data_IF_378191284365
#
_entry.id   IF_378191284365
#
_cell.length_a   1.000
_cell.length_b   1.000
_cell.length_c   1.000
_cell.angle_alpha   90.00
_cell.angle_beta   90.00
_cell.angle_gamma   90.00
#
_symmetry.space_group_name_H-M   'P 1'
#
loop_
_entity.id
_entity.type
_entity.pdbx_description
1 polymer ?
#
# COMPACT_ATOMS: atom_id res chain seq x y z
N UNK A 1 -1.82 29.86 -0.65
CA UNK A 1 -2.64 28.42 -0.84
C UNK A 1 -2.35 27.97 -1.76
N UNK A 2 -2.69 26.15 -1.94
CA UNK A 2 -2.61 25.67 -3.44
C UNK A 2 -3.71 24.40 -2.95
N UNK A 3 -4.65 24.77 -4.46
CA UNK A 3 -5.36 23.92 -4.70
C UNK A 3 -4.99 22.65 -4.95
N UNK A 4 -5.35 21.44 -4.12
CA UNK A 4 -5.51 20.00 -4.67
C UNK A 4 -6.57 19.67 -5.05
N UNK A 5 -6.63 18.58 -5.80
CA UNK A 5 -8.07 18.07 -6.72
C UNK A 5 -7.74 16.92 -6.33
N UNK A 6 -8.61 16.40 -5.61
CA UNK A 6 -8.88 14.76 -5.27
C UNK A 6 -10.30 14.56 -6.04
N UNK A 7 -10.16 13.78 -7.28
CA UNK A 7 -11.14 12.95 -7.97
C UNK A 7 -11.58 11.79 -7.06
N UNK A 8 -12.88 11.47 -7.24
CA UNK A 8 -13.83 10.36 -6.37
C UNK A 8 -14.65 9.78 -7.63
N UNK A 9 -13.96 10.10 -9.05
CA UNK A 9 -14.81 9.10 -9.96
C UNK A 9 -13.81 8.73 -11.14
N UNK A 10 -14.87 8.22 -11.97
CA UNK A 10 -13.39 8.09 -13.18
C UNK A 10 -12.96 8.63 -13.99
N UNK A 11 -13.67 10.20 -13.98
CA UNK A 11 -12.79 11.31 -15.02
C UNK A 11 -12.08 12.27 -13.37
N UNK A 12 -11.03 12.75 -14.37
CA UNK A 12 -10.48 13.70 -13.46
C UNK A 12 -11.27 14.77 -12.80
N UNK A 13 -12.31 15.03 -13.51
CA UNK A 13 -13.55 16.35 -12.94
C UNK A 13 -14.66 15.60 -12.16
N UNK A 14 -14.77 14.30 -11.98
CA UNK A 14 -16.24 13.62 -11.65
C UNK A 14 -16.21 13.39 -9.59
N UNK A 15 -17.04 14.11 -8.90
CA UNK A 15 -16.80 13.71 -7.51
C UNK A 15 -15.72 14.34 -7.11
N UNK A 16 -15.35 15.64 -7.84
CA UNK A 16 -14.25 16.30 -7.19
C UNK A 16 -14.33 17.26 -5.41
N UNK A 17 -13.50 16.55 -4.36
CA UNK A 17 -13.13 17.30 -3.66
C UNK A 17 -12.22 18.31 -3.41
N UNK A 18 -12.46 19.84 -3.68
CA UNK A 18 -11.35 20.72 -3.57
C UNK A 18 -10.58 21.01 -2.06
N UNK A 19 -9.84 20.78 -2.12
CA UNK A 19 -9.21 21.39 -0.09
C UNK A 19 -8.14 22.37 -0.69
N UNK A 20 -8.40 23.27 0.04
CA UNK A 20 -7.68 24.95 0.18
C UNK A 20 -6.61 24.55 1.60
N UNK A 21 -5.39 23.91 1.49
CA UNK A 21 -4.76 23.91 2.66
C UNK A 21 -3.66 25.13 2.53
N UNK A 22 -3.55 25.72 3.53
CA UNK A 22 -2.15 25.88 3.64
C UNK A 22 -0.99 24.87 3.77
N UNK A 23 -0.30 25.80 2.56
CA UNK A 23 0.98 25.20 2.43
C UNK A 23 2.54 25.79 2.78
N UNK A 24 3.60 25.28 3.17
CA UNK A 24 4.98 26.14 3.80
C UNK A 24 5.96 24.85 2.85
N UNK A 25 6.84 26.68 2.50
CA UNK A 25 7.76 25.77 1.29
C UNK A 25 8.84 25.89 2.34
N UNK A 26 9.77 24.68 2.00
CA UNK A 26 11.01 24.81 2.67
C UNK A 26 12.06 24.36 1.45
N UNK A 27 13.22 25.22 1.31
CA UNK A 27 14.59 25.24 0.19
C UNK A 27 15.32 25.45 0.45
N UNK A 28 16.37 24.75 -0.14
CA UNK A 28 17.93 24.83 0.14
C UNK A 28 18.56 24.64 -1.35
N UNK A 29 19.45 24.72 -1.16
CA UNK A 29 20.55 24.73 -2.37
C UNK A 29 21.42 23.56 -1.63
N UNK A 30 21.79 22.32 -3.07
CA UNK A 30 22.43 21.38 -2.73
C UNK A 30 24.42 22.29 -2.99
N UNK A 31 24.82 21.61 -1.83
CA UNK A 31 25.88 22.15 -1.92
C UNK A 31 27.11 22.02 -3.23
N UNK A 32 27.52 23.29 -3.50
CA UNK A 32 28.49 23.34 -5.23
C UNK A 32 27.34 22.73 -6.29
N UNK A 33 26.29 23.01 -6.02
CA UNK A 33 25.04 22.76 -7.34
C UNK A 33 24.83 23.61 -7.89
N UNK A 34 24.36 23.75 -9.10
CA UNK A 34 23.23 24.59 -9.84
C UNK A 34 21.52 24.63 -9.24
N UNK A 35 21.72 23.39 -8.27
CA UNK A 35 20.21 22.72 -8.00
C UNK A 35 19.43 23.33 -6.99
N UNK A 36 18.35 23.57 -6.76
CA UNK A 36 17.74 23.66 -5.51
C UNK A 36 17.03 22.32 -5.08
N UNK A 37 16.75 22.13 -3.54
CA UNK A 37 15.53 20.89 -3.25
C UNK A 37 14.65 21.94 -2.56
N UNK A 38 13.04 21.76 -3.38
CA UNK A 38 12.78 22.22 -2.32
C UNK A 38 10.66 20.88 -1.73
N UNK A 39 10.35 21.04 -0.60
CA UNK A 39 9.82 20.19 0.01
C UNK A 39 8.93 20.94 0.33
N UNK A 40 7.53 20.96 0.11
CA UNK A 40 6.43 21.63 0.36
C UNK A 40 5.51 20.82 1.31
N UNK A 41 5.45 21.55 2.59
CA UNK A 41 4.27 20.53 3.17
C UNK A 41 3.40 21.57 3.44
N UNK A 42 1.86 21.02 4.00
CA UNK A 42 0.55 21.15 4.87
C UNK A 42 0.21 21.32 5.99
N UNK A 43 -0.72 21.87 6.35
CA UNK A 43 -1.42 22.22 7.28
C UNK A 43 -1.50 20.70 8.12
N UNK A 44 -1.93 19.66 7.01
CA UNK A 44 -2.41 18.51 7.53
C UNK A 44 -1.30 17.28 7.04
N UNK A 45 0.36 17.79 6.82
CA UNK A 45 0.53 16.98 7.31
C UNK A 45 0.72 15.66 8.30
N UNK A 46 1.15 14.84 8.75
CA UNK A 46 1.08 14.57 9.97
C UNK A 46 2.64 14.03 9.94
N UNK A 47 3.49 14.23 10.97
CA UNK A 47 4.75 13.24 11.53
C UNK A 47 4.19 12.11 12.64
N UNK A 48 4.07 11.08 11.88
CA UNK A 48 4.03 9.60 12.55
C UNK A 48 5.17 9.05 12.52
N UNK A 49 6.09 8.76 13.43
CA UNK A 49 6.59 8.27 14.27
C UNK A 49 6.40 6.79 14.36
N UNK A 50 6.55 6.04 13.94
CA UNK A 50 5.76 4.44 13.71
C UNK A 50 7.03 3.77 14.83
N UNK A 51 6.55 3.47 16.15
CA UNK A 51 7.17 2.83 17.07
C UNK A 51 7.46 1.34 16.25
N UNK A 52 8.91 0.69 16.56
CA UNK A 52 9.31 -0.76 15.87
C UNK A 52 8.78 -2.16 16.63
N UNK A 53 8.41 -1.39 17.80
CA UNK A 53 8.34 -2.97 18.58
C UNK A 53 7.00 -2.93 17.92
N UNK A 54 6.10 -2.60 16.87
CA UNK A 54 4.70 -2.96 16.63
C UNK A 54 4.95 -4.11 15.34
N UNK A 55 5.86 -4.39 15.03
CA UNK A 55 6.34 -5.43 13.76
C UNK A 55 6.68 -6.70 13.47
N UNK A 56 6.88 -7.12 14.56
CA UNK A 56 7.00 -8.42 15.25
C UNK A 56 6.83 -9.81 14.58
N UNK A 57 5.23 -9.46 14.68
CA UNK A 57 4.50 -11.16 14.79
C UNK A 57 3.09 -10.34 13.48
N UNK A 58 3.35 -10.40 12.43
CA UNK A 58 1.88 -9.82 11.79
C UNK A 58 1.70 -11.12 10.84
N UNK A 59 0.64 -11.68 10.56
CA UNK A 59 0.52 -12.76 9.36
C UNK A 59 -0.05 -11.74 8.36
N UNK A 60 0.62 -11.64 7.09
CA UNK A 60 0.26 -11.12 5.93
C UNK A 60 0.24 -11.74 4.74
N UNK A 61 -1.00 -12.02 4.08
CA UNK A 61 -0.91 -12.21 3.06
C UNK A 61 -1.17 -11.92 1.49
N UNK A 62 -0.33 -12.56 1.00
CA UNK A 62 -0.03 -11.77 -0.67
C UNK A 62 -1.07 -12.39 -1.53
N UNK A 63 -1.08 -11.24 -2.42
CA UNK A 63 -2.53 -10.93 -2.78
C UNK A 63 -3.08 -12.07 -3.80
N UNK A 64 -1.60 -12.97 -4.46
CA UNK A 64 -2.04 -14.47 -5.84
C UNK A 64 -2.67 -15.52 -4.30
N UNK A 65 -3.90 -15.28 -4.18
CA UNK A 65 -4.69 -16.59 -3.62
C UNK A 65 -4.80 -17.94 -4.24
N UNK A 66 -4.72 -17.86 -5.08
CA UNK A 66 -4.44 -19.28 -5.47
C UNK A 66 -3.13 -19.86 -5.71
N UNK A 67 -1.90 -19.34 -4.68
CA UNK A 67 -0.99 -19.97 -3.98
C UNK A 67 -0.83 -20.15 -2.48
N UNK A 68 -2.28 -20.26 -2.05
CA UNK A 68 -2.19 -20.00 -0.29
C UNK A 68 -3.29 -20.71 -0.43
N UNK A 69 -2.83 -22.36 0.53
CA UNK A 69 -4.04 -23.24 0.45
C UNK A 69 -4.63 -23.15 1.42
N UNK A 70 -4.21 -22.56 2.76
CA UNK A 70 -5.53 -22.79 4.26
C UNK A 70 -6.26 -21.87 4.53
N UNK A 71 -7.06 -21.24 3.55
CA UNK A 71 -7.51 -20.33 3.04
C UNK A 71 -9.23 -21.12 2.78
N UNK A 72 -10.13 -20.55 2.51
CA UNK A 72 -11.38 -20.62 2.75
C UNK A 72 -11.22 -19.49 1.69
N UNK A 73 -11.79 -19.87 0.38
CA UNK A 73 -11.79 -19.36 -1.42
C UNK A 73 -13.31 -19.16 -1.82
N UNK A 74 -13.19 -17.96 -2.34
CA UNK A 74 -14.74 -18.12 -2.66
C UNK A 74 -14.66 -17.15 -4.55
N UNK A 75 -16.03 -17.27 -5.48
CA UNK A 75 -15.39 -16.32 -6.50
C UNK A 75 -16.12 -14.88 -6.35
N UNK A 76 -15.61 -13.75 -6.43
CA UNK A 76 -16.42 -12.57 -5.88
C UNK A 76 -15.58 -11.84 -7.91
N UNK A 77 -16.94 -11.33 -8.20
CA UNK A 77 -16.90 -10.90 -9.51
C UNK A 77 -15.70 -11.50 -10.32
N UNK A 78 -16.03 -12.89 -10.52
CA UNK A 78 -15.00 -13.51 -11.17
C UNK A 78 -13.63 -13.49 -10.79
N UNK A 79 -13.18 -13.05 -9.87
CA UNK A 79 -11.86 -13.18 -9.33
C UNK A 79 -12.22 -14.22 -7.88
N UNK A 80 -11.21 -15.20 -7.80
CA UNK A 80 -10.35 -15.60 -6.61
C UNK A 80 -10.49 -14.42 -5.38
N UNK A 81 -11.13 -15.11 -4.63
CA UNK A 81 -11.43 -14.23 -3.20
C UNK A 81 -11.29 -14.86 -1.82
N UNK A 82 -11.28 -14.26 -0.60
CA UNK A 82 -11.85 -14.54 0.77
C UNK A 82 -12.41 -13.73 1.09
N UNK A 83 -12.89 -14.02 2.71
CA UNK A 83 -13.36 -12.96 3.51
C UNK A 83 -13.04 -13.37 5.20
N UNK A 84 -12.34 -14.53 4.71
CA UNK A 84 -11.52 -14.35 6.25
C UNK A 84 -10.18 -13.36 6.29
N UNK A 85 -9.48 -12.91 5.54
CA UNK A 85 -8.17 -12.24 5.48
C UNK A 85 -8.73 -10.69 4.09
N UNK A 86 -7.26 -9.61 4.52
CA UNK A 86 -7.12 -8.81 3.48
C UNK A 86 -6.14 -9.67 2.72
N UNK A 87 -5.80 -9.09 1.62
CA UNK A 87 -4.76 -9.25 1.60
C UNK A 87 -4.07 -7.82 0.55
N UNK A 88 -2.31 -7.96 0.86
CA UNK A 88 -0.91 -7.32 0.99
C UNK A 88 -0.78 -7.57 -1.10
N UNK A 89 -0.47 -6.27 -1.82
CA UNK A 89 0.69 -6.34 -3.04
C UNK A 89 1.79 -5.25 -3.24
N UNK A 90 2.63 -5.48 -2.88
CA UNK A 90 3.90 -4.85 -3.59
C UNK A 90 3.98 -4.39 -4.61
N UNK A 91 3.95 -3.12 -5.30
CA UNK A 91 4.96 -2.71 -6.60
C UNK A 91 6.36 -2.56 -6.10
N UNK A 92 6.85 -1.98 -7.49
CA UNK A 92 8.13 -1.54 -7.65
C UNK A 92 8.55 -0.39 -6.46
N UNK A 93 7.90 0.62 -6.34
CA UNK A 93 8.14 1.31 -5.05
C UNK A 93 8.53 0.72 -4.06
N UNK A 94 8.37 -0.40 -3.57
CA UNK A 94 8.32 -1.17 -1.96
C UNK A 94 9.56 -1.23 -2.03
N UNK A 95 10.86 -0.84 -2.88
CA UNK A 95 11.55 -1.86 -3.15
C UNK A 95 12.96 -0.58 -2.55
N UNK A 96 14.11 -1.25 -2.03
CA UNK A 96 14.53 -0.28 -1.79
C UNK A 96 15.48 0.42 -2.69
N UNK A 97 16.20 -0.97 -3.65
CA UNK A 97 16.73 -0.88 -4.86
C UNK A 97 15.66 -1.53 -5.72
N UNK A 98 15.46 -0.78 -7.37
CA UNK A 98 14.65 -1.28 -8.21
C UNK A 98 15.11 -2.84 -8.56
N UNK A 99 16.25 -3.28 -9.07
CA UNK A 99 16.69 -4.71 -9.02
C UNK A 99 16.10 -5.56 -8.10
N UNK A 100 16.14 -5.28 -7.13
CA UNK A 100 14.94 -6.40 -6.06
C UNK A 100 13.18 -6.63 -6.16
N UNK A 101 12.84 -5.59 -7.10
CA UNK A 101 11.62 -6.24 -7.70
C UNK A 101 12.00 -6.91 -9.15
N UNK A 102 11.50 -8.37 -8.67
CA UNK A 102 11.63 -9.39 -9.74
C UNK A 102 10.84 -9.45 -11.02
N UNK A 103 9.87 -8.23 -10.86
CA UNK A 103 9.02 -8.44 -12.12
C UNK A 103 7.15 -8.52 -11.53
N UNK A 104 6.46 -8.85 -12.49
CA UNK A 104 5.38 -9.44 -12.17
C UNK A 104 5.08 -10.82 -11.51
N UNK A 105 3.82 -10.56 -10.90
CA UNK A 105 4.11 -11.79 -9.87
C UNK A 105 4.12 -12.72 -10.61
N UNK A 106 4.80 -13.86 -10.55
CA UNK A 106 4.68 -15.24 -10.26
C UNK A 106 4.94 -16.05 -9.89
N UNK A 107 4.51 -17.63 -9.71
CA UNK A 107 4.61 -18.34 -8.23
C UNK A 107 5.96 -17.90 -7.53
N UNK A 108 6.91 -17.94 -8.61
CA UNK A 108 8.70 -17.60 -7.72
C UNK A 108 8.37 -16.22 -7.28
N UNK A 109 8.11 -14.93 -8.16
CA UNK A 109 8.11 -13.88 -7.50
C UNK A 109 7.69 -13.63 -5.83
N UNK A 110 6.43 -14.18 -6.16
CA UNK A 110 5.42 -14.07 -4.93
C UNK A 110 6.45 -15.01 -3.58
N UNK A 111 6.94 -16.05 -3.56
CA UNK A 111 7.61 -16.51 -3.13
C UNK A 111 8.85 -15.59 -2.15
N UNK A 112 9.98 -14.88 -3.45
CA UNK A 112 10.87 -14.08 -3.06
C UNK A 112 10.38 -12.82 -2.16
N UNK A 113 9.28 -12.27 -2.49
CA UNK A 113 8.36 -10.94 -1.79
C UNK A 113 7.84 -11.65 -0.55
N UNK A 114 6.91 -12.84 -0.46
CA UNK A 114 6.73 -13.17 0.75
C UNK A 114 7.91 -13.56 1.83
N UNK A 115 9.12 -13.95 1.44
CA UNK A 115 10.42 -14.03 1.92
C UNK A 115 10.88 -13.30 2.88
N UNK A 116 10.64 -11.75 2.04
CA UNK A 116 11.30 -10.58 2.82
C UNK A 116 10.61 -9.65 3.28
N UNK A 117 9.28 -9.97 3.74
CA UNK A 117 8.16 -10.16 4.55
C UNK A 117 7.90 -10.59 5.82
N UNK A 118 8.68 -12.28 5.95
CA UNK A 118 8.41 -13.10 6.75
C UNK A 118 9.44 -13.10 7.68
N UNK A 119 10.70 -12.53 7.20
CA UNK A 119 12.26 -12.64 7.87
C UNK A 119 11.89 -12.57 9.23
N UNK A 120 12.07 -12.69 10.39
CA UNK A 120 12.26 -12.77 11.65
C UNK A 120 13.19 -11.78 11.98
N UNK A 121 14.27 -11.06 11.31
CA UNK A 121 14.99 -10.54 11.34
C UNK A 121 13.96 -8.59 10.58
N UNK A 122 13.23 -8.63 10.83
CA UNK A 122 12.71 -7.56 9.84
C UNK A 122 13.50 -6.68 9.95
N UNK A 123 14.43 -5.82 10.60
CA UNK A 123 14.98 -4.77 10.57
C UNK A 123 16.78 -5.14 9.40
N UNK A 124 16.72 -5.97 9.40
CA UNK A 124 18.17 -6.52 8.80
C UNK A 124 17.78 -6.92 7.29
N UNK A 125 16.53 -6.74 6.90
CA UNK A 125 16.13 -7.25 5.07
C UNK A 125 16.50 -6.11 4.38
N UNK A 126 17.13 -5.38 3.67
CA UNK A 126 17.94 -4.69 2.97
C UNK A 126 16.89 -4.59 1.95
N UNK A 127 15.44 -5.20 1.41
CA UNK A 127 15.17 -5.58 -0.04
C UNK A 127 13.87 -4.87 0.09
N UNK A 128 12.99 -4.49 1.08
CA UNK A 128 11.82 -3.72 0.54
C UNK A 128 12.42 -2.63 2.15
N UNK A 129 12.01 -1.38 1.22
CA UNK A 129 12.20 -0.56 2.34
C UNK A 129 11.21 -0.43 3.96
N UNK A 130 12.11 -0.09 4.68
CA UNK A 130 11.46 0.18 6.24
C UNK A 130 10.25 1.41 6.58
N UNK A 131 10.05 1.81 5.81
CA UNK A 131 8.91 2.34 5.74
C UNK A 131 7.39 1.75 5.18
N UNK A 132 7.80 0.93 4.00
CA UNK A 132 6.85 -0.18 3.44
C UNK A 132 6.37 -1.25 4.10
N UNK A 133 7.44 -1.68 4.93
CA UNK A 133 7.16 -2.63 5.96
C UNK A 133 6.60 -2.12 6.97
N UNK A 134 6.59 -1.15 8.09
CA UNK A 134 5.72 -0.46 8.39
C UNK A 134 4.73 -0.42 8.21
N UNK A 135 4.07 0.31 7.41
CA UNK A 135 2.61 0.83 6.45
C UNK A 135 2.03 -1.01 6.38
N UNK A 136 3.05 -1.84 5.92
CA UNK A 136 2.29 -3.23 6.24
C UNK A 136 1.32 -3.51 7.85
N UNK A 137 2.12 -3.17 8.42
CA UNK A 137 2.22 -3.74 9.43
C UNK A 137 0.77 -2.91 10.41
N UNK A 138 1.19 -1.50 10.07
CA UNK A 138 -0.11 -0.82 10.55
C UNK A 138 -1.26 -1.09 10.15
N UNK A 139 -1.09 -0.81 8.75
CA UNK A 139 -2.52 -1.51 7.77
C UNK A 139 -3.07 -2.66 8.32
N UNK A 140 -2.16 -3.71 9.39
CA UNK A 140 -3.44 -5.11 9.71
C UNK A 140 -3.97 -4.49 10.25
N UNK A 141 -4.22 -3.28 10.92
CA UNK A 141 -5.14 -2.69 12.13
C UNK A 141 -6.26 -2.18 10.92
N UNK A 142 -6.53 -2.28 10.15
CA UNK A 142 -7.55 -1.72 9.27
C UNK A 142 -8.35 -3.16 9.07
N UNK A 143 -7.47 -4.04 8.87
CA UNK A 143 -7.66 -5.32 8.68
C UNK A 143 -8.81 -5.90 9.40
N UNK A 144 -8.67 -5.25 10.86
CA UNK A 144 -9.58 -5.39 12.08
C UNK A 144 -10.84 -4.90 11.58
N UNK A 145 -10.46 -3.92 11.23
CA UNK A 145 -11.88 -2.83 11.20
C UNK A 145 -12.69 -3.29 10.48
N UNK A 146 -11.89 -3.50 9.12
CA UNK A 146 -12.81 -3.98 8.14
C UNK A 146 -13.76 -5.25 8.15
N UNK A 147 -13.05 -6.56 8.79
CA UNK A 147 -13.64 -7.49 9.39
C UNK A 147 -14.68 -6.98 10.54
N UNK A 148 -14.79 -6.25 11.42
CA UNK A 148 -15.63 -5.89 12.13
C UNK A 148 -17.03 -5.30 11.34
N UNK A 149 -16.73 -4.47 10.30
CA UNK A 149 -17.82 -3.80 9.73
C UNK A 149 -18.56 -4.86 8.25
N UNK A 150 -17.99 -6.04 8.37
CA UNK A 150 -18.07 -6.99 7.56
C UNK A 150 -19.95 -7.22 7.13
N UNK A 151 -20.62 -6.70 8.12
CA UNK A 151 -22.13 -6.85 7.96
C UNK A 151 -22.44 -5.57 7.04
N UNK A 152 -21.87 -4.69 6.61
CA UNK A 152 -21.93 -3.55 5.34
C UNK A 152 -21.22 -3.96 4.03
N UNK A 153 -20.88 -5.09 3.99
CA UNK A 153 -20.38 -5.87 2.96
C UNK A 153 -21.10 -5.70 1.40
N UNK A 154 -22.60 -6.03 1.87
CA UNK A 154 -23.34 -5.82 0.86
C UNK A 154 -24.24 -4.63 0.20
N UNK A 155 -23.73 -3.58 0.65
CA UNK A 155 -23.13 -2.26 0.22
C UNK A 155 -21.66 -1.46 -0.20
N UNK A 156 -20.58 -2.24 0.63
CA UNK A 156 -19.14 -1.85 0.55
C UNK A 156 -18.77 -3.31 0.03
N UNK A 157 -18.70 -3.06 -1.78
CA UNK A 157 -17.60 -4.22 -2.06
C UNK A 157 -16.42 -4.19 -1.81
N UNK A 158 -15.45 -3.55 -2.07
CA UNK A 158 -14.16 -3.56 -1.59
C UNK A 158 -13.38 -2.16 -0.75
N UNK A 159 -12.78 -2.64 0.13
CA UNK A 159 -11.93 -1.83 1.03
C UNK A 159 -10.61 -1.96 0.75
N UNK A 160 -9.96 -0.51 0.46
CA UNK A 160 -8.41 -1.00 0.45
C UNK A 160 -8.06 0.63 0.83
N UNK A 161 -6.29 0.33 1.14
CA UNK A 161 -5.51 1.18 1.91
C UNK A 161 -4.56 0.78 0.89
N UNK A 162 -3.87 1.89 0.11
CA UNK A 162 -2.58 1.90 -0.90
C UNK A 162 -1.85 3.22 -0.50
N UNK A 163 -0.52 3.08 -0.26
CA UNK A 163 0.57 4.19 -0.22
C UNK A 163 1.27 4.29 -1.30
N UNK A 164 1.99 5.57 -1.40
CA UNK A 164 2.71 6.19 -2.50
C UNK A 164 4.24 5.02 -2.17
N UNK A 165 4.76 4.80 -1.21
CA UNK A 165 5.47 3.79 -1.08
C UNK A 165 5.72 1.75 -2.03
N UNK A 166 4.37 2.11 -2.86
CA UNK A 166 3.78 0.67 -3.36
C UNK A 166 3.44 -0.64 -2.52
N UNK A 167 3.01 -0.15 -1.78
CA UNK A 167 2.25 -0.98 -0.68
C UNK A 167 0.11 -0.91 -0.84
N UNK A 168 -0.37 -1.88 -1.17
CA UNK A 168 -1.32 -1.68 -1.03
C UNK A 168 -2.71 -2.67 -0.36
N UNK A 169 -3.36 -2.85 0.32
CA UNK A 169 -4.22 -3.97 1.38
C UNK A 169 -5.58 -3.74 0.54
N UNK A 170 -5.85 -4.85 0.79
CA UNK A 170 -7.86 -4.85 0.39
C UNK A 170 -8.45 -6.06 0.74
N UNK A 171 -9.32 -5.34 1.39
CA UNK A 171 -10.45 -6.75 1.90
C UNK A 171 -12.38 -6.36 1.33
N UNK A 172 -12.97 -7.67 1.12
CA UNK A 172 -11.86 -8.82 0.99
C UNK A 172 -11.00 -8.79 0.61
N UNK A 173 -9.98 -10.15 1.01
CA UNK A 173 -9.31 -10.51 0.02
C UNK A 173 -9.40 -10.90 -1.37
N UNK A 174 -8.59 -10.62 -2.48
CA UNK A 174 -9.14 -10.77 -3.89
C UNK A 174 -7.55 -11.14 -4.47
N UNK A 175 -8.19 -11.93 -5.23
CA UNK A 175 -6.56 -11.78 -6.31
C UNK A 175 -6.40 -10.78 -7.56
N UNK A 176 -5.91 -9.96 -7.77
CA UNK A 176 -5.45 -8.67 -8.37
C UNK A 176 -4.90 -9.25 -9.79
N UNK A 177 -4.57 -7.73 -10.75
CA UNK A 177 -3.78 -8.48 -11.86
C UNK A 177 -2.33 -8.63 -11.33
N UNK A 178 -1.30 -9.06 -11.99
CA UNK A 178 0.09 -9.34 -12.07
C UNK A 178 0.95 -7.97 -11.59
N UNK A 179 0.14 -7.25 -13.00
CA UNK A 179 0.86 -5.97 -13.07
C UNK A 179 -0.03 -4.88 -12.64
N UNK A 180 -0.54 -5.04 -11.76
CA UNK A 180 -1.91 -4.29 -11.14
C UNK A 180 -0.22 -3.38 -10.40
N UNK A 181 -0.59 -1.86 -10.69
CA UNK A 181 0.11 -0.92 -9.71
C UNK A 181 -1.05 0.34 -9.63
N UNK A 182 -1.20 0.61 -7.91
CA UNK A 182 -2.00 1.33 -7.93
C UNK A 182 -1.00 2.89 -7.53
N UNK A 183 0.36 3.10 -7.29
CA UNK A 183 0.92 3.96 -7.61
C UNK A 183 0.99 4.76 -9.21
N UNK A 184 0.41 4.04 -9.88
CA UNK A 184 0.32 4.38 -11.58
C UNK A 184 -0.99 4.97 -12.09
N UNK A 185 -2.55 4.78 -11.12
CA UNK A 185 -3.28 4.66 -11.38
C UNK A 185 -3.10 6.94 -10.90
N UNK A 186 -4.11 7.22 -12.59
CA UNK A 186 -4.01 8.87 -12.49
C UNK A 186 -5.07 9.04 -11.00
N UNK A 187 -4.21 9.67 -10.01
CA UNK A 187 -5.43 10.37 -9.61
C UNK A 187 -6.39 11.50 -10.22
#
# INVERSE_FOLDING_TARGET
MKKFVIPRGNTTTSGITSVILNATYFWNQIQNGSFWITVVTTSSDKNITVADKALAAQRFIYHRLDFVDDIKKCSSHGRLSTKEHSVVKLTEDAFLKRYYYNGPDSKENVGIYTSYLESTNWQQHDKIKLITKQMIAISEYLEKIWIKLSEFDNLVMWRYYGDYNGHIRIYPGLTLPKEYDHTKRAL
#
